data_IF_492003053718
#
_entry.id   IF_492003053718
#
_cell.length_a   1.000
_cell.length_b   1.000
_cell.length_c   1.000
_cell.angle_alpha   90.00
_cell.angle_beta   90.00
_cell.angle_gamma   90.00
#
_symmetry.space_group_name_H-M   'P 1'
#
loop_
_entity.id
_entity.type
_entity.pdbx_description
1 polymer ?
#
# COMPACT_ATOMS: atom_id res chain seq x y z
N UNK A 1 20.95 -7.64 3.73
CA UNK A 1 20.21 -8.48 2.39
C UNK A 1 20.56 -10.21 2.94
N UNK A 2 19.60 -10.62 3.04
CA UNK A 2 19.39 -12.18 3.35
C UNK A 2 19.49 -13.04 2.79
N UNK A 3 20.47 -13.46 2.15
CA UNK A 3 20.38 -14.73 1.58
C UNK A 3 19.34 -16.14 1.82
N UNK A 4 18.95 -16.60 0.67
CA UNK A 4 17.54 -17.76 1.36
C UNK A 4 18.50 -18.37 -0.15
N UNK A 5 18.04 -20.02 1.13
CA UNK A 5 18.50 -21.31 0.34
C UNK A 5 16.73 -21.47 -0.06
N UNK A 6 16.37 -21.73 -1.31
CA UNK A 6 15.76 -22.30 -1.95
C UNK A 6 16.09 -23.73 -2.18
N UNK A 7 14.56 -24.80 -1.24
CA UNK A 7 14.43 -26.45 -1.93
C UNK A 7 13.10 -26.25 -2.19
N UNK A 8 13.60 -26.88 -3.72
CA UNK A 8 12.35 -27.64 -4.52
C UNK A 8 12.10 -29.19 -3.64
N UNK A 9 10.99 -29.63 -4.01
CA UNK A 9 10.46 -30.69 -3.32
C UNK A 9 9.88 -31.61 -4.58
N UNK A 10 10.10 -32.34 -5.04
CA UNK A 10 9.74 -33.29 -6.28
C UNK A 10 8.97 -34.25 -5.82
N UNK A 11 7.50 -34.44 -5.66
CA UNK A 11 6.64 -35.21 -5.15
C UNK A 11 6.70 -36.41 -6.16
N UNK A 12 6.97 -37.87 -6.04
CA UNK A 12 6.71 -39.11 -6.56
C UNK A 12 5.45 -40.03 -6.14
N UNK A 13 4.13 -39.73 -6.77
CA UNK A 13 3.03 -40.57 -6.29
C UNK A 13 2.98 -41.58 -6.89
N UNK A 14 2.48 -42.81 -5.91
CA UNK A 14 2.61 -44.49 -6.51
C UNK A 14 1.35 -44.18 -7.28
N UNK A 15 1.30 -44.96 -8.66
CA UNK A 15 0.02 -44.76 -9.72
C UNK A 15 -1.26 -45.28 -9.04
N UNK A 16 -1.27 -46.11 -8.10
CA UNK A 16 -1.85 -46.99 -7.21
C UNK A 16 -2.98 -46.30 -6.03
N UNK A 17 -2.76 -45.08 -5.82
CA UNK A 17 -3.34 -43.99 -4.80
C UNK A 17 -4.58 -42.95 -5.45
N UNK A 18 -5.67 -43.25 -5.65
CA UNK A 18 -6.13 -42.22 -7.15
C UNK A 18 -6.90 -40.86 -5.88
N UNK A 19 -6.03 -41.01 -4.61
CA UNK A 19 -6.56 -39.99 -3.59
C UNK A 19 -5.70 -38.97 -3.14
N UNK A 20 -4.51 -39.25 -3.22
CA UNK A 20 -3.22 -38.80 -2.65
C UNK A 20 -2.74 -38.00 -4.52
N UNK A 21 -3.05 -36.61 -4.04
CA UNK A 21 -2.50 -35.69 -5.24
C UNK A 21 -1.30 -34.95 -4.72
N UNK A 22 -0.52 -34.09 -5.49
CA UNK A 22 0.53 -33.53 -5.17
C UNK A 22 0.50 -32.00 -4.26
N UNK A 23 -0.55 -31.77 -4.68
CA UNK A 23 -1.19 -30.52 -4.01
C UNK A 23 -1.55 -30.71 -2.81
N UNK A 24 -2.05 -32.16 -2.19
CA UNK A 24 -2.31 -32.78 -0.99
C UNK A 24 -0.53 -33.17 0.22
N UNK A 25 0.02 -33.27 -0.77
CA UNK A 25 1.37 -33.79 -0.30
C UNK A 25 1.85 -32.27 -0.16
N UNK A 26 1.92 -31.70 -0.75
CA UNK A 26 2.45 -29.80 -0.81
C UNK A 26 2.21 -29.23 0.30
N UNK A 27 0.44 -29.29 1.03
CA UNK A 27 -0.06 -28.63 1.54
C UNK A 27 0.42 -28.88 2.82
N UNK A 28 0.45 -30.16 3.21
CA UNK A 28 1.20 -31.25 4.41
C UNK A 28 2.72 -31.08 4.62
N UNK A 29 3.47 -30.56 3.85
CA UNK A 29 5.17 -30.89 3.88
C UNK A 29 5.08 -28.93 4.05
N UNK A 30 4.58 -28.33 3.38
CA UNK A 30 4.64 -27.01 3.96
C UNK A 30 4.34 -26.51 5.24
N UNK A 31 3.32 -27.13 5.98
CA UNK A 31 3.06 -27.17 7.47
C UNK A 31 3.98 -27.75 7.89
N UNK A 32 4.77 -28.39 8.03
CA UNK A 32 5.50 -29.24 8.24
C UNK A 32 7.05 -28.33 8.63
N UNK A 33 7.12 -27.52 7.11
CA UNK A 33 8.69 -27.03 6.75
C UNK A 33 8.27 -25.48 7.92
N UNK A 34 7.31 -25.15 7.68
CA UNK A 34 6.95 -23.88 8.58
C UNK A 34 7.00 -24.10 9.67
N UNK A 35 7.18 -24.91 10.31
CA UNK A 35 7.47 -24.92 11.99
C UNK A 35 8.98 -24.98 12.08
N UNK A 36 9.41 -25.35 11.21
CA UNK A 36 11.49 -25.44 11.27
C UNK A 36 11.88 -24.25 10.49
N UNK A 37 10.92 -23.35 10.19
CA UNK A 37 11.73 -21.68 9.76
C UNK A 37 11.30 -21.38 8.50
N UNK A 38 10.93 -22.16 7.55
CA UNK A 38 10.69 -21.92 6.07
C UNK A 38 8.97 -21.00 6.22
N UNK A 39 9.70 -19.83 5.40
CA UNK A 39 8.77 -18.83 5.57
C UNK A 39 7.83 -18.19 3.98
N UNK A 40 8.28 -19.12 2.96
CA UNK A 40 7.58 -19.02 1.73
C UNK A 40 7.36 -20.49 0.97
N UNK A 41 6.39 -20.42 0.77
CA UNK A 41 5.95 -21.65 -0.34
C UNK A 41 5.50 -21.60 -1.94
N UNK A 42 5.90 -22.11 -2.97
CA UNK A 42 5.45 -22.13 -4.02
C UNK A 42 5.25 -23.49 -4.67
N UNK A 43 4.01 -23.41 -5.05
CA UNK A 43 3.95 -24.59 -5.61
C UNK A 43 3.87 -24.54 -7.43
N UNK A 44 4.33 -25.45 -7.87
CA UNK A 44 4.86 -25.37 -9.31
C UNK A 44 4.28 -26.74 -10.37
N UNK A 45 3.14 -26.60 -10.78
CA UNK A 45 2.68 -27.97 -11.34
C UNK A 45 3.12 -29.02 -10.29
N UNK A 46 3.99 -30.43 -10.32
CA UNK A 46 4.06 -31.45 -9.43
C UNK A 46 5.45 -30.86 -8.21
N UNK A 47 5.70 -30.17 -7.92
CA UNK A 47 7.15 -29.56 -7.58
C UNK A 47 6.43 -28.76 -6.29
N UNK A 48 6.86 -28.30 -5.14
CA UNK A 48 7.01 -27.39 -4.26
C UNK A 48 8.28 -26.51 -4.20
N UNK A 49 8.34 -25.36 -4.38
CA UNK A 49 9.11 -24.79 -4.02
C UNK A 49 9.31 -23.56 -2.54
N UNK A 50 10.09 -24.21 -1.52
CA UNK A 50 10.21 -23.84 -0.28
C UNK A 50 11.40 -22.70 0.44
N UNK A 51 11.30 -21.79 0.80
CA UNK A 51 12.34 -20.46 0.60
C UNK A 51 12.44 -20.89 2.57
N UNK A 52 14.02 -20.94 2.84
CA UNK A 52 14.67 -20.48 4.11
C UNK A 52 15.52 -19.54 4.51
N UNK A 53 15.59 -18.92 5.71
CA UNK A 53 17.00 -17.83 5.31
C UNK A 53 17.98 -18.53 5.60
N UNK A 54 19.21 -18.27 4.26
CA UNK A 54 20.22 -19.03 4.52
C UNK A 54 20.93 -19.42 6.06
N UNK A 55 21.08 -18.55 6.53
CA UNK A 55 21.50 -18.53 8.05
C UNK A 55 20.88 -19.75 9.35
N UNK A 56 19.51 -19.61 8.46
CA UNK A 56 18.87 -20.37 9.48
C UNK A 56 18.70 -21.74 8.56
N UNK A 57 19.17 -21.91 7.21
CA UNK A 57 19.11 -23.76 6.69
C UNK A 57 19.92 -24.54 7.37
N UNK A 58 19.80 -25.60 7.61
CA UNK A 58 20.23 -26.95 8.29
C UNK A 58 19.78 -28.26 7.39
N UNK A 59 20.84 -28.97 6.58
CA UNK A 59 20.66 -29.78 5.82
C UNK A 59 19.83 -31.03 6.71
N UNK A 60 20.32 -31.28 8.07
CA UNK A 60 19.91 -31.65 8.95
C UNK A 60 18.16 -32.13 9.42
N UNK A 61 18.27 -31.03 9.72
CA UNK A 61 16.66 -30.58 10.17
C UNK A 61 15.64 -30.75 8.97
N UNK A 62 16.13 -30.50 7.80
CA UNK A 62 15.32 -30.68 6.06
C UNK A 62 15.34 -32.27 6.21
N UNK A 63 16.56 -33.21 6.26
CA UNK A 63 16.03 -34.16 6.57
C UNK A 63 15.11 -35.30 7.27
N UNK A 64 15.05 -34.78 8.61
CA UNK A 64 14.70 -34.99 9.31
C UNK A 64 13.25 -35.09 9.21
N UNK A 65 12.65 -33.49 8.63
CA UNK A 65 11.56 -32.87 8.31
C UNK A 65 10.47 -34.42 7.02
N UNK A 66 11.81 -34.13 6.25
CA UNK A 66 11.44 -34.78 4.80
C UNK A 66 10.76 -36.83 5.81
N UNK A 67 11.85 -36.98 6.73
CA UNK A 67 11.79 -38.42 7.25
C UNK A 67 10.39 -38.66 8.07
N UNK A 68 10.10 -37.42 8.72
CA UNK A 68 8.62 -37.00 9.28
C UNK A 68 7.41 -37.57 8.49
N UNK A 69 7.64 -37.14 7.51
CA UNK A 69 6.67 -37.04 6.12
C UNK A 69 5.90 -38.47 6.37
N UNK A 70 4.67 -38.31 6.63
CA UNK A 70 3.78 -39.43 7.05
C UNK A 70 2.73 -40.33 5.24
N UNK A 71 3.21 -39.11 4.89
CA UNK A 71 2.30 -39.41 3.54
C UNK A 71 3.11 -40.34 2.64
N UNK A 72 2.62 -41.60 1.79
CA UNK A 72 3.37 -42.84 1.49
C UNK A 72 3.70 -41.83 -0.70
N UNK A 73 4.62 -41.09 -0.31
CA UNK A 73 5.20 -39.86 -1.19
C UNK A 73 6.70 -40.11 -1.04
N UNK A 74 7.55 -41.13 -2.26
CA UNK A 74 8.59 -40.38 -2.25
C UNK A 74 8.59 -39.27 -2.91
N UNK A 75 9.60 -38.12 -1.78
CA UNK A 75 10.09 -37.00 -1.91
C UNK A 75 11.90 -37.05 -2.65
N UNK A 76 11.67 -36.32 -3.26
CA UNK A 76 13.08 -35.80 -3.56
C UNK A 76 13.81 -34.14 -3.44
N UNK A 77 14.78 -33.99 -3.24
CA UNK A 77 14.68 -32.28 -2.95
C UNK A 77 16.18 -32.06 -4.09
N UNK A 78 16.07 -30.83 -4.36
CA UNK A 78 16.73 -29.81 -5.18
C UNK A 78 17.11 -28.43 -4.21
N UNK A 79 18.50 -28.39 -4.01
CA UNK A 79 18.92 -26.97 -3.20
C UNK A 79 19.24 -25.71 -3.74
N UNK A 80 19.30 -24.61 -3.92
CA UNK A 80 20.11 -23.85 -4.19
C UNK A 80 19.49 -22.56 -3.57
N UNK A 81 21.09 -21.72 -3.29
CA UNK A 81 21.05 -20.57 -2.83
C UNK A 81 20.97 -19.93 -3.55
N UNK A 82 20.30 -18.72 -3.16
CA UNK A 82 19.72 -17.67 -4.02
C UNK A 82 20.18 -16.49 -2.97
N UNK A 83 21.36 -15.87 -3.80
CA UNK A 83 21.58 -15.02 -3.56
C UNK A 83 20.60 -13.27 -2.87
N UNK A 84 20.64 -12.82 -2.30
CA UNK A 84 19.52 -12.35 -1.65
C UNK A 84 19.41 -11.32 -2.46
N UNK A 85 18.89 -10.95 -4.05
CA UNK A 85 17.98 -10.52 -4.72
C UNK A 85 17.26 -9.05 -3.93
N UNK A 86 17.44 -8.21 -3.97
CA UNK A 86 16.50 -6.87 -3.57
C UNK A 86 15.76 -6.67 -4.40
N UNK A 87 14.86 -7.84 -4.46
CA UNK A 87 13.91 -7.73 -5.32
C UNK A 87 12.39 -6.36 -5.39
N UNK A 88 12.70 -5.69 -3.94
CA UNK A 88 12.18 -4.43 -3.62
C UNK A 88 12.91 -3.70 -5.10
N UNK A 89 14.29 -3.56 -4.78
CA UNK A 89 14.75 -2.72 -6.15
C UNK A 89 14.61 -2.60 -7.63
N UNK A 90 14.89 -4.42 -7.88
CA UNK A 90 14.49 -4.92 -9.22
C UNK A 90 13.43 -4.75 -9.32
N UNK A 91 11.98 -4.88 -8.75
CA UNK A 91 10.21 -4.45 -9.00
C UNK A 91 10.34 -3.13 -9.10
N UNK A 92 11.20 -2.10 -8.06
CA UNK A 92 11.04 -0.38 -8.37
C UNK A 92 11.32 0.28 -9.79
N UNK A 93 12.76 -1.07 -10.35
CA UNK A 93 13.67 -0.60 -11.75
C UNK A 93 12.73 -0.90 -12.67
N UNK A 94 11.99 -2.05 -12.57
CA UNK A 94 11.11 -2.40 -13.99
C UNK A 94 9.63 -2.13 -13.95
N UNK A 95 8.83 -1.43 -12.40
CA UNK A 95 7.62 -1.19 -12.50
C UNK A 95 7.16 -0.05 -12.10
N UNK A 96 8.10 0.68 -11.25
CA UNK A 96 7.57 1.93 -10.91
C UNK A 96 8.32 3.40 -12.14
N UNK A 97 7.52 3.52 -13.06
CA UNK A 97 7.82 4.16 -14.16
C UNK A 97 7.60 5.93 -13.67
N UNK A 98 8.40 6.93 -13.63
CA UNK A 98 7.96 8.32 -13.95
C UNK A 98 6.41 8.32 -14.13
N UNK A 99 5.72 9.40 -13.97
CA UNK A 99 4.25 9.15 -14.44
C UNK A 99 3.86 10.71 -14.44
N UNK A 100 3.51 11.78 -15.04
CA UNK A 100 2.70 12.85 -14.93
C UNK A 100 1.58 13.02 -15.08
N UNK A 101 0.84 13.65 -13.76
CA UNK A 101 -0.71 13.95 -13.53
C UNK A 101 -0.66 15.15 -13.92
N UNK A 102 -2.17 15.70 -15.14
CA UNK A 102 -2.43 16.89 -15.26
C UNK A 102 -1.84 17.79 -15.79
N UNK A 103 -0.49 17.01 -16.51
CA UNK A 103 0.93 17.95 -17.23
C UNK A 103 1.33 19.04 -15.90
N UNK A 104 1.06 18.54 -15.19
CA UNK A 104 1.83 19.43 -13.71
C UNK A 104 2.51 19.13 -12.82
N UNK A 105 2.04 17.99 -12.34
CA UNK A 105 3.05 17.03 -11.14
C UNK A 105 3.60 15.60 -12.14
N UNK A 106 4.95 16.00 -11.80
CA UNK A 106 5.30 14.34 -12.04
C UNK A 106 5.94 14.53 -10.47
N UNK A 107 6.07 12.51 -10.73
CA UNK A 107 6.27 11.71 -9.29
C UNK A 107 7.31 10.65 -10.22
N UNK A 108 8.46 10.62 -9.61
CA UNK A 108 9.81 9.47 -10.12
C UNK A 108 9.83 8.97 -8.37
N UNK A 109 11.17 8.37 -8.72
CA UNK A 109 12.30 7.37 -7.72
C UNK A 109 13.20 8.33 -7.06
N UNK A 110 14.27 8.28 -7.11
CA UNK A 110 15.56 8.54 -6.87
C UNK A 110 16.26 7.82 -7.87
N UNK A 111 16.28 6.45 -7.89
CA UNK A 111 16.73 6.29 -8.80
C UNK A 111 16.36 6.19 -10.16
N UNK A 112 15.73 7.55 -10.69
CA UNK A 112 15.28 7.73 -12.08
C UNK A 112 16.10 9.22 -12.73
N UNK A 113 17.03 9.24 -13.36
CA UNK A 113 17.67 10.00 -14.11
C UNK A 113 17.29 10.34 -15.38
N UNK A 114 16.04 9.94 -15.87
CA UNK A 114 15.15 10.67 -17.32
C UNK A 114 14.04 10.78 -16.99
N UNK A 115 13.26 11.83 -16.87
CA UNK A 115 11.74 12.04 -16.57
C UNK A 115 11.39 13.59 -16.96
N UNK A 116 10.03 13.85 -17.09
CA UNK A 116 9.72 14.99 -17.19
C UNK A 116 9.50 15.92 -16.40
N UNK A 117 10.07 17.13 -16.28
CA UNK A 117 10.08 18.19 -16.12
C UNK A 117 8.59 18.95 -15.86
N UNK A 118 8.47 19.29 -14.88
CA UNK A 118 6.97 19.74 -14.14
C UNK A 118 7.08 20.49 -13.07
N UNK A 119 6.12 21.35 -13.18
CA UNK A 119 5.90 22.55 -12.39
C UNK A 119 6.26 22.00 -10.51
N UNK A 120 5.14 20.86 -10.50
CA UNK A 120 5.31 19.80 -9.11
C UNK A 120 6.18 18.68 -9.14
N UNK A 121 7.33 18.76 -8.86
CA UNK A 121 8.45 17.52 -8.43
C UNK A 121 8.47 16.54 -7.63
N UNK A 122 8.06 15.59 -7.42
CA UNK A 122 7.66 14.89 -6.40
C UNK A 122 8.57 13.61 -6.40
N UNK A 123 9.45 13.50 -5.18
CA UNK A 123 10.32 12.48 -5.33
C UNK A 123 10.13 11.27 -4.46
N UNK A 124 9.37 10.11 -4.68
CA UNK A 124 8.77 9.03 -3.80
C UNK A 124 9.38 7.70 -4.16
N UNK A 125 10.20 7.31 -3.25
CA UNK A 125 10.77 5.81 -2.78
C UNK A 125 9.98 5.51 -1.95
N UNK A 126 8.88 4.28 -2.88
CA UNK A 126 8.15 3.96 -2.48
C UNK A 126 7.99 2.39 -1.53
N UNK A 127 8.89 1.95 -1.32
CA UNK A 127 9.32 0.75 -0.63
C UNK A 127 8.05 -0.46 -0.79
N UNK A 128 7.32 -1.01 0.58
CA UNK A 128 5.95 -1.64 0.31
C UNK A 128 4.73 -0.66 1.01
N UNK A 129 4.89 1.09 0.85
CA UNK A 129 3.85 1.77 1.38
C UNK A 129 2.87 1.92 0.15
N UNK A 130 1.68 2.17 0.01
CA UNK A 130 1.16 2.11 -1.02
C UNK A 130 1.00 3.90 -1.18
N UNK A 131 0.46 4.40 -2.82
CA UNK A 131 1.01 5.81 -3.04
C UNK A 131 2.00 5.89 -3.86
N UNK A 132 2.56 5.23 -4.61
CA UNK A 132 2.90 5.89 -5.83
C UNK A 132 2.86 6.79 -7.09
N UNK A 133 1.18 7.22 -7.09
CA UNK A 133 0.79 7.69 -7.96
C UNK A 133 0.50 7.17 -9.15
N UNK A 134 0.67 5.98 -9.78
CA UNK A 134 -0.02 5.22 -10.43
C UNK A 134 -1.09 4.96 -10.34
N UNK A 135 -1.29 4.33 -9.36
CA UNK A 135 -3.34 4.10 -8.93
C UNK A 135 -4.02 4.77 -9.42
N UNK A 136 -5.17 4.90 -10.43
CA UNK A 136 -5.82 5.95 -9.86
C UNK A 136 -6.61 6.79 -9.30
N UNK A 137 -7.01 5.83 -8.30
CA UNK A 137 -7.51 6.69 -6.26
C UNK A 137 -6.32 8.00 -6.36
N UNK A 138 -4.99 7.34 -6.95
CA UNK A 138 -4.38 8.85 -5.96
C UNK A 138 -3.86 9.92 -7.18
N UNK A 139 -3.79 9.16 -8.59
CA UNK A 139 -3.58 10.35 -9.67
C UNK A 139 -5.27 11.38 -9.80
N UNK A 140 -6.35 10.77 -9.41
CA UNK A 140 -7.54 11.66 -9.02
C UNK A 140 -7.55 12.93 -8.17
N UNK A 141 -6.79 12.23 -7.00
CA UNK A 141 -6.88 13.07 -6.11
C UNK A 141 -5.53 14.15 -6.14
N UNK A 142 -4.70 14.11 -6.53
CA UNK A 142 -3.66 14.62 -7.00
C UNK A 142 -4.22 15.70 -8.00
N UNK A 143 -4.90 15.13 -9.06
CA UNK A 143 -5.36 16.18 -9.89
C UNK A 143 -6.49 17.15 -9.26
N UNK A 144 -7.21 17.25 -8.11
CA UNK A 144 -8.20 17.65 -7.73
C UNK A 144 -7.64 18.38 -7.02
N UNK A 145 -6.23 18.25 -6.01
CA UNK A 145 -5.22 19.20 -5.49
C UNK A 145 -4.67 20.05 -6.45
N UNK A 146 -4.44 19.88 -7.68
CA UNK A 146 -3.96 20.53 -8.43
C UNK A 146 -4.87 21.53 -9.25
N UNK A 147 -6.09 22.07 -8.99
CA UNK A 147 -7.56 22.35 -9.21
C UNK A 147 -7.81 23.02 -8.06
N UNK A 148 -7.23 22.74 -6.66
CA UNK A 148 -7.58 23.37 -5.12
C UNK A 148 -6.82 24.50 -4.75
N UNK A 149 -7.09 25.74 -4.41
CA UNK A 149 -6.22 26.42 -4.11
C UNK A 149 -6.07 26.22 -2.35
N UNK A 150 -4.83 25.82 -2.46
CA UNK A 150 -4.34 25.53 -1.33
C UNK A 150 -3.44 26.57 -0.29
N UNK A 151 -3.89 27.55 -1.36
CA UNK A 151 -2.80 28.86 -0.26
C UNK A 151 -3.40 29.11 1.09
N UNK A 152 -2.00 28.81 2.02
CA UNK A 152 -2.77 28.97 3.89
C UNK A 152 -3.82 27.83 4.50
N UNK A 153 -4.01 26.92 4.06
CA UNK A 153 -4.97 26.45 4.11
C UNK A 153 -4.02 25.21 4.64
N UNK A 154 -5.36 25.11 5.71
CA UNK A 154 -4.65 23.55 6.88
C UNK A 154 -5.36 22.08 6.55
N UNK A 155 -4.68 21.47 5.98
CA UNK A 155 -4.78 19.85 5.33
C UNK A 155 -4.72 19.03 6.32
N UNK A 156 -5.64 17.62 6.05
CA UNK A 156 -5.62 16.40 7.01
C UNK A 156 -5.04 15.60 5.64
N UNK A 157 -4.29 14.77 5.55
CA UNK A 157 -4.32 13.25 4.74
C UNK A 157 -4.11 12.21 5.72
N UNK A 158 -5.60 11.74 5.58
CA UNK A 158 -6.11 10.59 6.45
C UNK A 158 -5.58 9.01 5.67
N UNK A 159 -4.55 8.06 6.21
CA UNK A 159 -4.00 7.25 5.60
C UNK A 159 -2.89 7.14 4.49
N UNK A 160 -2.14 8.62 4.80
CA UNK A 160 -0.87 8.75 3.93
C UNK A 160 0.03 7.99 3.04
N UNK A 161 -0.08 6.74 3.60
CA UNK A 161 1.05 5.70 3.03
C UNK A 161 2.14 6.16 2.48
N UNK A 162 2.87 6.06 1.50
CA UNK A 162 4.33 7.45 1.07
C UNK A 162 3.96 8.65 1.25
N UNK A 163 3.42 9.56 1.67
CA UNK A 163 2.94 10.84 2.09
C UNK A 163 2.92 11.36 0.93
N UNK A 164 2.49 11.00 -0.44
CA UNK A 164 2.56 12.22 -1.68
C UNK A 164 1.59 12.94 -1.31
N UNK A 165 0.36 12.29 -1.11
CA UNK A 165 -0.61 13.66 -1.31
C UNK A 165 -0.36 14.72 -0.15
N UNK A 166 -0.21 13.97 0.72
CA UNK A 166 0.89 15.34 1.98
C UNK A 166 1.52 16.11 1.61
N UNK A 167 2.32 15.94 0.58
CA UNK A 167 4.17 16.32 0.21
C UNK A 167 3.51 17.31 -0.94
N UNK A 168 2.87 17.05 -2.04
CA UNK A 168 1.83 17.99 -2.98
C UNK A 168 1.20 18.86 -2.36
N UNK A 169 -0.25 18.83 -0.91
CA UNK A 169 -0.76 19.96 -0.38
C UNK A 169 0.42 20.87 0.17
N UNK A 170 1.40 20.50 0.70
CA UNK A 170 2.45 21.55 0.96
C UNK A 170 3.25 22.39 0.05
N UNK A 171 3.77 21.85 -0.74
CA UNK A 171 4.10 22.01 -1.75
C UNK A 171 3.43 23.08 -2.65
N UNK A 172 2.05 23.35 -2.76
CA UNK A 172 1.00 24.07 -3.16
C UNK A 172 0.50 24.88 -2.38
N UNK A 173 1.14 25.07 -0.99
CA UNK A 173 1.03 26.09 -0.05
C UNK A 173 0.45 26.09 1.42
N UNK A 174 0.02 24.61 1.46
CA UNK A 174 -0.67 25.03 2.56
C UNK A 174 0.39 25.65 4.23
N UNK A 175 -0.24 26.38 4.30
CA UNK A 175 -0.07 26.58 5.81
C UNK A 175 0.15 25.86 6.80
N UNK A 176 -0.51 24.43 7.15
CA UNK A 176 0.07 23.31 8.03
C UNK A 176 -0.60 22.05 7.13
N UNK A 177 0.14 20.44 7.20
CA UNK A 177 -0.50 19.42 6.37
C UNK A 177 -0.24 18.62 7.80
N UNK A 178 -1.16 17.87 8.66
CA UNK A 178 -0.98 16.69 9.59
C UNK A 178 -1.62 15.15 8.48
N UNK A 179 -0.80 14.79 8.70
CA UNK A 179 -0.57 13.48 7.90
C UNK A 179 -0.43 12.30 9.18
N UNK A 180 -1.47 11.01 8.73
CA UNK A 180 -1.60 10.11 9.89
C UNK A 180 -1.65 9.01 9.25
N UNK A 181 -0.92 8.03 9.36
CA UNK A 181 -0.53 6.54 9.52
C UNK A 181 -0.87 5.36 10.25
N UNK A 182 -1.22 4.58 10.13
CA UNK A 182 -1.64 3.27 10.71
C UNK A 182 -0.37 2.50 10.99
N UNK A 183 0.32 1.84 9.67
CA UNK A 183 1.33 1.31 9.34
C UNK A 183 2.53 1.93 9.56
N UNK A 184 3.66 1.49 10.83
CA UNK A 184 4.70 1.86 11.40
C UNK A 184 5.83 1.80 10.06
N UNK A 185 5.33 0.84 9.01
CA UNK A 185 6.52 0.96 8.18
C UNK A 185 6.43 1.96 7.12
N UNK A 186 4.56 2.11 6.41
CA UNK A 186 4.14 2.82 5.95
C UNK A 186 4.90 4.36 6.65
N UNK A 187 4.81 4.96 7.69
CA UNK A 187 4.62 5.97 8.52
C UNK A 187 6.05 6.27 8.07
N UNK A 188 7.23 5.47 8.50
CA UNK A 188 8.85 5.33 8.28
C UNK A 188 8.68 5.91 6.57
N UNK A 189 8.34 5.27 5.63
CA UNK A 189 8.40 5.25 4.14
C UNK A 189 7.79 6.98 4.42
N UNK A 190 6.94 7.51 4.75
CA UNK A 190 6.27 8.83 4.65
C UNK A 190 7.10 9.90 4.66
N UNK A 191 7.84 9.48 6.18
CA UNK A 191 8.91 10.51 6.68
C UNK A 191 10.12 11.00 5.95
N UNK A 192 10.69 9.61 5.49
CA UNK A 192 11.62 9.58 4.11
C UNK A 192 11.28 10.29 3.30
N UNK A 193 10.47 10.26 2.17
CA UNK A 193 9.68 11.11 1.44
C UNK A 193 9.49 12.11 1.26
N UNK A 194 8.93 12.60 2.51
CA UNK A 194 8.69 13.79 3.15
C UNK A 194 10.21 14.55 3.31
N UNK A 195 11.10 14.01 3.75
CA UNK A 195 12.94 14.33 3.80
C UNK A 195 13.10 14.41 2.00
N UNK A 196 12.77 13.77 1.47
CA UNK A 196 13.16 13.22 0.04
C UNK A 196 12.61 15.05 -0.78
N UNK A 197 11.60 15.60 -0.53
CA UNK A 197 10.68 16.61 -0.99
C UNK A 197 10.70 17.62 -0.34
N UNK A 198 11.98 18.02 0.99
CA UNK A 198 12.28 19.15 1.91
C UNK A 198 10.70 19.46 2.46
N UNK A 199 9.82 19.11 2.76
CA UNK A 199 8.19 19.14 3.37
C UNK A 199 8.91 18.05 4.52
N UNK A 200 9.54 18.54 5.38
CA UNK A 200 9.78 18.38 6.98
C UNK A 200 8.94 18.52 8.40
N UNK A 201 8.48 19.55 7.89
CA UNK A 201 7.50 20.54 8.55
C UNK A 201 6.09 19.90 8.75
N UNK A 202 5.94 18.68 7.79
CA UNK A 202 4.39 18.06 8.40
C UNK A 202 4.45 17.20 8.96
N UNK A 203 3.15 17.15 9.84
CA UNK A 203 2.82 16.83 11.22
C UNK A 203 2.93 15.18 10.86
N UNK A 204 3.61 14.45 10.45
CA UNK A 204 3.35 12.76 10.38
C UNK A 204 2.85 12.26 11.97
N UNK A 205 1.72 11.64 12.00
CA UNK A 205 1.59 11.46 13.31
C UNK A 205 1.34 9.30 12.80
N UNK A 206 1.73 8.96 13.85
CA UNK A 206 1.46 7.11 13.79
C UNK A 206 0.08 7.15 14.54
N UNK A 207 -0.68 6.28 14.22
CA UNK A 207 -1.74 6.06 14.27
C UNK A 207 -3.10 5.79 13.55
N UNK A 208 -4.62 5.92 14.31
CA UNK A 208 -5.61 6.44 13.50
C UNK A 208 -6.66 7.13 13.38
N UNK A 209 -7.78 7.26 13.34
CA UNK A 209 -8.60 8.67 13.48
C UNK A 209 -8.31 8.47 14.84
N UNK A 210 -8.20 8.21 16.07
CA UNK A 210 -8.15 8.77 17.09
C UNK A 210 -6.88 10.29 17.33
N UNK A 211 -5.83 10.11 16.53
CA UNK A 211 -4.89 11.21 15.89
C UNK A 211 -5.38 12.58 15.85
N UNK A 212 -6.95 12.35 15.18
CA UNK A 212 -7.76 13.99 14.98
C UNK A 212 -8.02 14.84 15.95
N UNK A 213 -7.72 14.15 17.18
CA UNK A 213 -8.27 15.41 18.54
C UNK A 213 -7.46 16.45 18.53
N UNK A 214 -8.61 17.42 18.52
CA UNK A 214 -7.60 18.49 18.17
C UNK A 214 -7.31 19.28 17.00
N UNK A 215 -7.43 18.15 16.05
CA UNK A 215 -7.38 19.20 14.47
C UNK A 215 -8.73 20.23 14.18
N UNK A 216 -7.99 20.66 13.01
CA UNK A 216 -8.93 21.31 12.37
C UNK A 216 -8.67 21.80 10.48
N UNK A 217 -9.44 21.31 9.58
CA UNK A 217 -9.04 21.89 8.22
C UNK A 217 -9.81 21.84 7.68
N UNK A 218 -9.29 22.99 6.74
CA UNK A 218 -10.30 23.30 5.64
C UNK A 218 -9.78 22.59 4.33
N UNK A 219 -9.13 21.48 4.00
CA UNK A 219 -9.26 20.66 2.90
C UNK A 219 -8.91 19.18 3.85
N UNK A 220 -9.93 18.04 3.69
CA UNK A 220 -9.31 16.69 4.33
C UNK A 220 -9.56 15.60 3.37
N UNK A 221 -8.23 14.91 2.91
CA UNK A 221 -7.98 14.07 2.44
C UNK A 221 -8.00 12.18 3.23
N UNK A 222 -8.73 11.62 2.12
CA UNK A 222 -8.53 10.36 2.35
C UNK A 222 -8.85 9.28 1.35
N UNK A 223 -7.40 8.73 1.47
CA UNK A 223 -7.85 7.53 0.13
C UNK A 223 -7.32 6.72 0.83
N UNK A 224 -8.60 5.59 1.63
CA UNK A 224 -8.62 4.26 2.01
C UNK A 224 -10.02 3.49 1.80
N UNK A 225 -10.00 2.35 2.36
CA UNK A 225 -10.81 1.33 2.38
C UNK A 225 -12.21 2.18 2.06
N UNK A 226 -13.44 2.06 1.59
CA UNK A 226 -14.60 2.54 1.84
C UNK A 226 -15.37 2.27 3.73
N UNK A 227 -14.94 0.62 3.97
CA UNK A 227 -15.41 0.71 5.36
C UNK A 227 -15.00 1.39 6.84
N UNK A 228 -13.38 2.00 6.31
CA UNK A 228 -12.85 2.40 7.15
C UNK A 228 -13.79 4.29 7.43
N UNK A 229 -13.50 4.17 5.67
CA UNK A 229 -14.08 5.59 6.07
C UNK A 229 -15.54 5.78 5.96
N UNK A 230 -16.75 4.83 5.82
CA UNK A 230 -17.99 4.82 6.72
C UNK A 230 -17.67 4.49 8.24
N UNK A 231 -16.99 3.86 8.78
CA UNK A 231 -16.46 3.87 10.14
C UNK A 231 -16.06 5.44 10.93
N UNK A 232 -15.43 6.15 10.52
CA UNK A 232 -14.67 7.05 10.88
C UNK A 232 -15.24 8.64 10.21
N UNK A 233 -16.47 8.26 9.36
CA UNK A 233 -16.56 9.49 8.32
C UNK A 233 -16.95 10.70 9.77
N UNK A 234 -18.00 10.02 10.48
CA UNK A 234 -18.46 11.70 11.66
C UNK A 234 -16.84 12.11 12.24
N UNK A 235 -15.68 11.33 12.61
CA UNK A 235 -14.69 11.88 13.46
C UNK A 235 -14.11 13.03 11.76
N UNK A 236 -14.21 12.50 11.07
CA UNK A 236 -13.37 13.55 9.93
C UNK A 236 -14.28 14.35 9.49
N UNK A 237 -15.43 14.69 9.46
CA UNK A 237 -16.68 15.59 9.64
C UNK A 237 -16.52 16.67 10.93
N UNK A 238 -16.26 16.11 12.05
CA UNK A 238 -15.79 17.17 13.08
C UNK A 238 -14.81 17.56 13.36
N UNK A 239 -13.61 17.52 12.20
CA UNK A 239 -12.48 18.50 11.45
C UNK A 239 -12.77 19.31 11.04
N UNK A 240 -13.69 19.40 10.21
CA UNK A 240 -13.69 20.34 9.14
C UNK A 240 -14.20 21.55 9.18
N UNK A 241 -13.52 22.90 9.11
CA UNK A 241 -14.31 24.05 9.67
C UNK A 241 -15.75 24.69 8.37
N UNK A 242 -16.55 24.92 8.65
CA UNK A 242 -17.14 25.48 7.89
C UNK A 242 -17.16 25.92 6.46
N UNK A 243 -17.43 25.55 5.47
CA UNK A 243 -17.02 25.64 3.97
C UNK A 243 -15.72 24.76 3.25
N UNK A 244 -15.58 23.98 4.38
CA UNK A 244 -14.31 23.35 4.28
C UNK A 244 -14.70 22.17 3.06
N UNK A 245 -13.96 21.40 2.17
CA UNK A 245 -13.94 20.68 1.53
C UNK A 245 -13.48 18.92 1.75
N UNK A 246 -13.88 18.14 1.47
CA UNK A 246 -13.43 16.70 1.82
C UNK A 246 -13.42 15.55 0.03
N UNK A 247 -12.03 15.22 0.05
CA UNK A 247 -11.93 14.56 -0.62
C UNK A 247 -11.48 12.90 -0.52
N UNK A 248 -12.48 11.91 -0.87
CA UNK A 248 -12.09 10.66 -0.38
C UNK A 248 -12.31 9.98 -2.03
N UNK A 249 -11.50 9.05 -1.65
CA UNK A 249 -11.17 7.29 -2.85
C UNK A 249 -10.91 5.95 -1.78
N UNK A 250 -10.52 5.31 -3.09
CA UNK A 250 -10.34 4.09 -2.21
C UNK A 250 -11.09 2.99 -1.93
N UNK A 251 -12.70 3.40 -3.23
CA UNK A 251 -13.80 2.80 -3.30
C UNK A 251 -14.00 2.85 -5.07
N UNK A 252 -15.21 2.14 -5.16
CA UNK A 252 -15.54 2.27 -6.31
C UNK A 252 -17.13 3.15 -6.56
N UNK A 253 -17.20 3.54 -7.84
CA UNK A 253 -18.22 4.70 -8.02
C UNK A 253 -19.33 3.90 -7.38
N UNK A 254 -19.76 2.53 -7.60
CA UNK A 254 -21.40 2.13 -6.78
C UNK A 254 -21.33 2.21 -5.34
N UNK A 255 -20.24 2.47 -4.52
CA UNK A 255 -19.98 2.85 -3.22
C UNK A 255 -20.58 4.38 -2.90
N UNK A 256 -20.43 4.72 -3.82
CA UNK A 256 -20.96 6.72 -3.62
C UNK A 256 -22.20 6.78 -3.09
N UNK A 257 -23.64 6.45 -3.63
CA UNK A 257 -24.70 6.12 -2.80
C UNK A 257 -25.05 6.24 -1.43
N UNK A 258 -24.06 5.32 -1.17
CA UNK A 258 -23.65 4.70 0.90
C UNK A 258 -22.89 5.51 1.42
N UNK A 259 -22.17 5.85 1.17
CA UNK A 259 -21.04 7.36 1.44
C UNK A 259 -21.45 8.79 1.61
N UNK A 260 -22.41 9.36 0.67
CA UNK A 260 -23.51 10.44 0.45
C UNK A 260 -24.50 10.09 1.80
N UNK A 261 -25.27 9.24 1.86
CA UNK A 261 -25.75 8.99 2.75
C UNK A 261 -25.64 9.30 3.64
N UNK A 262 -24.48 8.64 4.60
CA UNK A 262 -23.66 9.04 5.54
C UNK A 262 -23.09 10.37 5.94
N UNK A 263 -22.35 10.86 4.79
CA UNK A 263 -21.98 12.42 4.87
C UNK A 263 -23.26 13.55 5.36
N UNK A 264 -24.14 13.04 4.69
CA UNK A 264 -25.50 13.91 5.07
C UNK A 264 -25.52 14.29 6.18
N UNK A 265 -26.27 13.03 7.09
CA UNK A 265 -26.13 13.14 8.53
C UNK A 265 -24.68 13.79 9.43
N UNK A 266 -23.31 13.89 8.78
CA UNK A 266 -22.60 14.84 8.99
C UNK A 266 -22.92 16.27 8.57
N UNK A 267 -23.50 16.54 8.03
CA UNK A 267 -23.62 17.66 7.95
C UNK A 267 -22.84 18.08 6.12
N UNK A 268 -22.50 17.07 5.29
CA UNK A 268 -21.56 17.06 4.30
C UNK A 268 -22.13 17.34 3.01
N UNK A 269 -22.53 18.14 2.06
CA UNK A 269 -23.13 18.24 1.22
C UNK A 269 -22.42 17.62 -0.05
N UNK A 270 -22.98 16.82 -1.55
CA UNK A 270 -21.90 16.30 -2.85
C UNK A 270 -21.77 17.22 -3.32
N UNK A 271 -20.45 17.41 -3.80
CA UNK A 271 -19.73 18.36 -4.30
C UNK A 271 -19.16 17.50 -5.71
N UNK A 272 -19.96 16.77 -6.13
CA UNK A 272 -19.62 15.95 -7.42
C UNK A 272 -18.26 14.97 -7.08
N UNK A 273 -17.71 13.63 -8.07
CA UNK A 273 -16.90 13.01 -8.22
C UNK A 273 -16.69 12.31 -9.97
N UNK A 274 -15.44 11.63 -9.73
CA UNK A 274 -14.46 11.63 -10.51
C UNK A 274 -14.70 10.18 -10.70
N UNK A 275 -14.43 9.40 -11.95
CA UNK A 275 -14.16 8.31 -12.17
C UNK A 275 -13.43 7.89 -12.79
N UNK A 276 -12.50 6.80 -12.69
CA UNK A 276 -11.10 6.14 -13.61
C UNK A 276 -10.78 4.86 -13.17
N UNK A 277 -10.20 4.63 -14.62
CA UNK A 277 -9.60 2.88 -14.62
C UNK A 277 -11.01 2.21 -14.64
N UNK A 278 -10.98 1.00 -13.71
CA UNK A 278 -11.77 0.06 -13.17
C UNK A 278 -13.15 0.79 -12.21
N UNK A 279 -13.44 1.53 -12.55
CA UNK A 279 -14.29 2.38 -11.69
C UNK A 279 -13.96 2.43 -10.26
N UNK A 280 -12.90 2.82 -10.11
CA UNK A 280 -12.53 4.05 -9.28
C UNK A 280 -12.84 5.62 -8.93
N UNK A 281 -13.39 5.85 -8.20
CA UNK A 281 -14.33 7.07 -7.65
C UNK A 281 -13.06 8.19 -6.65
N UNK A 282 -13.52 9.22 -7.04
CA UNK A 282 -12.75 10.17 -6.20
C UNK A 282 -14.03 11.18 -6.34
N UNK A 283 -14.49 11.61 -5.02
CA UNK A 283 -15.90 11.75 -3.88
C UNK A 283 -15.49 12.75 -3.24
N UNK A 284 -15.85 14.32 -4.36
CA UNK A 284 -15.53 15.50 -3.08
C UNK A 284 -17.04 15.90 -2.33
N UNK A 285 -16.78 16.37 -1.00
CA UNK A 285 -17.70 16.34 -0.51
C UNK A 285 -17.44 18.10 0.10
N UNK A 286 -18.23 18.91 0.28
CA UNK A 286 -18.67 20.15 1.23
C UNK A 286 -18.90 19.97 2.35
N UNK A 287 -18.52 20.71 3.24
CA UNK A 287 -19.14 21.30 4.80
C UNK A 287 -19.56 21.94 4.18
N UNK A 288 -21.53 22.07 4.51
CA UNK A 288 -22.34 23.53 4.73
C UNK A 288 -21.87 24.43 6.58
N UNK A 289 -22.01 25.30 5.92
CA UNK A 289 -21.59 26.38 6.31
C UNK A 289 -22.99 26.22 7.27
N UNK A 290 -23.25 26.20 8.81
CA UNK A 290 -24.06 26.63 9.65
C UNK A 290 -24.27 27.78 9.90
#
# INVERSE_FOLDING_TARGET
MNNYTEVTFHFHIPAADEQLTSDTAADVLSAMLADVGYESFVQQGDALAAYIPASQFDRVTLDETIQAFLLPVAVTTEIKEIEGVDWNAEWEKNYFKPIVVADQCCIHSTFHTDYPQCQYDIVIDPKMAFGTGHHATTSQIIARLLDTDLQGKRVIDMGTGTGILAILARMRGASSVTAIEIDPAAEANARENMQLNDCRDIDLRLGGAEQLAGCSADLFIANINRNIILNDLSRYAATLAPGAIMLLSGFYEADIPMILRKAADEGLADGGHTVMGDNWACLTLKKTAK
#
